data_IF_049592331754
#
_entry.id   IF_049592331754
#
_cell.length_a   1.000
_cell.length_b   1.000
_cell.length_c   1.000
_cell.angle_alpha   90.00
_cell.angle_beta   90.00
_cell.angle_gamma   90.00
#
_symmetry.space_group_name_H-M   'P 1'
#
loop_
_entity.id
_entity.type
_entity.pdbx_description
1 polymer ?
#
# COMPACT_ATOMS: atom_id res chain seq x y z
N UNK A 1 -42.77 0.32 154.85
CA UNK A 1 -41.38 -0.24 155.00
C UNK A 1 -40.69 -0.73 154.00
N UNK A 2 -39.33 -0.62 154.13
CA UNK A 2 -38.07 -1.56 153.13
C UNK A 2 -38.21 -1.47 151.85
N UNK A 3 -37.82 -0.41 150.75
CA UNK A 3 -36.56 0.00 150.53
C UNK A 3 -36.07 -1.68 150.05
N UNK A 4 -35.79 -1.55 148.74
CA UNK A 4 -34.11 -1.59 148.27
C UNK A 4 -33.74 -1.86 146.89
N UNK A 5 -33.21 -1.06 146.21
CA UNK A 5 -32.63 -0.79 144.92
C UNK A 5 -30.98 -1.62 144.83
N UNK A 6 -30.51 -1.23 143.66
CA UNK A 6 -30.56 -1.33 142.17
C UNK A 6 -29.32 -2.64 141.43
N UNK A 7 -28.87 -2.48 140.48
CA UNK A 7 -28.23 -2.84 139.55
C UNK A 7 -28.51 -4.24 138.74
N UNK A 8 -28.16 -4.17 137.52
CA UNK A 8 -26.57 -4.53 137.13
C UNK A 8 -27.12 -4.44 135.64
N UNK A 9 -26.39 -3.61 135.03
CA UNK A 9 -25.79 -3.13 133.11
C UNK A 9 -26.08 -4.49 132.82
N UNK A 10 -26.58 -4.79 131.57
CA UNK A 10 -25.61 -5.42 130.12
C UNK A 10 -26.03 -4.36 128.63
N UNK A 11 -24.90 -3.64 128.68
CA UNK A 11 -24.11 -4.03 127.09
C UNK A 11 -22.85 -3.77 127.03
N UNK A 12 -22.46 -5.11 126.13
CA UNK A 12 -21.35 -5.74 125.81
C UNK A 12 -21.21 -6.74 124.49
N UNK A 13 -22.64 -7.40 124.46
CA UNK A 13 -22.46 -8.16 123.45
C UNK A 13 -23.25 -7.49 122.05
N UNK A 14 -23.79 -6.51 122.31
CA UNK A 14 -24.53 -6.01 120.83
C UNK A 14 -24.29 -4.72 119.71
N UNK A 15 -22.95 -4.46 120.38
CA UNK A 15 -22.55 -3.47 120.21
C UNK A 15 -20.91 -4.72 119.13
N UNK A 16 -20.57 -5.61 119.90
CA UNK A 16 -19.56 -6.15 119.20
C UNK A 16 -20.72 -7.15 117.83
N UNK A 17 -21.21 -7.68 118.16
CA UNK A 17 -22.04 -8.33 117.09
C UNK A 17 -22.43 -7.22 115.65
N UNK A 18 -22.85 -6.13 115.95
CA UNK A 18 -22.83 -4.76 115.03
C UNK A 18 -21.24 -4.39 114.50
N UNK A 19 -20.50 -4.61 115.14
CA UNK A 19 -18.88 -3.95 114.95
C UNK A 19 -18.66 -5.26 113.30
N UNK A 20 -19.12 -6.55 113.63
CA UNK A 20 -18.76 -7.79 113.30
C UNK A 20 -19.64 -7.94 112.10
N UNK A 21 -21.01 -7.37 111.98
CA UNK A 21 -21.44 -7.47 110.66
C UNK A 21 -21.09 -6.07 109.85
N UNK A 22 -20.45 -4.88 110.54
CA UNK A 22 -19.99 -4.13 109.94
C UNK A 22 -18.43 -4.51 108.84
N UNK A 23 -17.76 -5.25 109.92
CA UNK A 23 -16.40 -6.25 109.13
C UNK A 23 -17.10 -6.96 108.22
N UNK A 24 -18.23 -8.06 108.67
CA UNK A 24 -18.36 -8.71 107.31
C UNK A 24 -19.34 -8.22 106.77
N UNK A 25 -19.63 -7.39 106.25
CA UNK A 25 -20.17 -5.70 105.07
C UNK A 25 -19.49 -5.53 104.90
N UNK A 26 -18.14 -4.73 105.20
CA UNK A 26 -17.01 -4.28 104.45
C UNK A 26 -15.71 -5.26 103.89
N UNK A 27 -15.69 -6.75 104.66
CA UNK A 27 -14.93 -7.90 103.55
C UNK A 27 -15.51 -8.04 102.73
N UNK A 28 -17.17 -8.19 102.53
CA UNK A 28 -18.01 -8.54 101.41
C UNK A 28 -17.94 -7.43 100.37
N UNK A 29 -17.75 -6.25 101.00
CA UNK A 29 -18.11 -5.11 99.24
C UNK A 29 -16.12 -5.13 98.65
N UNK A 30 -15.83 -5.46 99.49
CA UNK A 30 -13.83 -5.42 99.10
C UNK A 30 -14.19 -6.24 98.10
N UNK A 31 -14.51 -7.92 98.58
CA UNK A 31 -14.53 -9.01 97.89
C UNK A 31 -15.24 -8.78 96.58
N UNK A 32 -16.64 -7.99 96.74
CA UNK A 32 -17.34 -8.12 95.48
C UNK A 32 -16.59 -6.46 94.56
N UNK A 33 -16.44 -5.53 94.83
CA UNK A 33 -15.20 -4.37 94.55
C UNK A 33 -13.83 -4.97 93.43
N UNK A 34 -13.46 -6.23 94.53
CA UNK A 34 -11.93 -6.72 93.78
C UNK A 34 -12.77 -7.46 92.31
N UNK A 35 -13.82 -8.13 93.15
CA UNK A 35 -14.88 -9.20 91.69
C UNK A 35 -14.94 -7.98 90.04
N UNK A 36 -15.15 -7.25 91.01
CA UNK A 36 -15.55 -6.16 89.57
C UNK A 36 -14.78 -5.33 88.87
N UNK A 37 -13.39 -5.49 89.65
CA UNK A 37 -11.99 -4.98 89.23
C UNK A 37 -11.22 -6.08 88.17
N UNK A 38 -11.74 -7.73 88.71
CA UNK A 38 -11.18 -8.51 87.74
C UNK A 38 -12.11 -8.86 86.40
N UNK A 39 -13.57 -8.23 86.57
CA UNK A 39 -14.32 -8.51 85.49
C UNK A 39 -14.06 -7.88 84.37
N UNK A 40 -13.85 -6.05 85.14
CA UNK A 40 -13.40 -5.14 84.12
C UNK A 40 -11.86 -5.40 83.01
N UNK A 41 -10.76 -6.35 83.97
CA UNK A 41 -9.92 -6.81 83.73
C UNK A 41 -9.99 -7.42 82.67
N UNK A 42 -10.68 -9.09 82.59
CA UNK A 42 -11.36 -9.85 81.95
C UNK A 42 -11.83 -9.09 80.29
N UNK A 43 -12.92 -8.28 80.56
CA UNK A 43 -13.13 -7.26 79.42
C UNK A 43 -12.08 -6.59 78.46
N UNK A 44 -11.40 -6.15 79.24
CA UNK A 44 -10.20 -5.21 78.41
C UNK A 44 -9.36 -6.42 77.97
N UNK A 45 -8.89 -7.76 78.17
CA UNK A 45 -8.06 -8.53 77.67
C UNK A 45 -9.06 -9.15 76.37
N UNK A 46 -9.80 -9.56 76.57
CA UNK A 46 -11.02 -10.26 75.27
C UNK A 46 -10.82 -8.83 74.47
N UNK A 47 -11.52 -7.17 74.78
CA UNK A 47 -10.99 -6.04 74.02
C UNK A 47 -10.02 -6.15 73.25
N UNK A 48 -8.68 -6.33 73.92
CA UNK A 48 -7.09 -6.38 73.52
C UNK A 48 -7.06 -7.58 72.28
N UNK A 49 -7.70 -8.66 72.76
CA UNK A 49 -7.46 -9.70 72.06
C UNK A 49 -7.87 -9.58 70.53
N UNK A 50 -9.03 -8.87 70.71
CA UNK A 50 -9.93 -9.03 69.43
C UNK A 50 -9.57 -7.66 68.69
N UNK A 51 -8.66 -6.78 69.09
CA UNK A 51 -8.01 -5.67 68.30
C UNK A 51 -6.94 -6.56 67.55
N UNK A 52 -6.45 -7.13 68.75
CA UNK A 52 -5.18 -7.76 67.95
C UNK A 52 -5.54 -8.54 66.60
N UNK A 53 -6.52 -9.61 66.60
CA UNK A 53 -6.92 -10.62 65.81
C UNK A 53 -7.38 -9.16 64.51
N UNK A 54 -7.96 -8.49 64.71
CA UNK A 54 -8.70 -7.43 63.89
C UNK A 54 -7.55 -7.31 62.97
N UNK A 55 -6.18 -6.32 63.66
CA UNK A 55 -5.08 -6.34 63.15
C UNK A 55 -4.53 -7.02 62.43
N UNK A 56 -4.19 -8.00 63.05
CA UNK A 56 -3.32 -9.31 61.86
C UNK A 56 -4.33 -9.93 60.61
N UNK A 57 -6.22 -9.30 61.04
CA UNK A 57 -6.60 -9.88 59.82
C UNK A 57 -6.67 -8.56 58.80
N UNK A 58 -6.38 -7.67 59.31
CA UNK A 58 -5.75 -6.05 58.13
C UNK A 58 -4.43 -6.54 57.43
N UNK A 59 -3.30 -6.83 58.35
CA UNK A 59 -2.68 -6.85 58.20
C UNK A 59 -2.59 -8.03 56.94
N UNK A 60 -2.88 -9.59 56.91
CA UNK A 60 -3.35 -9.98 56.06
C UNK A 60 -3.74 -10.10 54.82
N UNK A 61 -4.81 -8.88 55.33
CA UNK A 61 -5.82 -8.05 53.72
C UNK A 61 -4.73 -7.65 52.87
N UNK A 62 -3.78 -6.67 53.60
CA UNK A 62 -2.73 -5.64 52.82
C UNK A 62 -1.82 -6.39 52.20
N UNK A 63 -1.35 -7.86 52.92
CA UNK A 63 -0.10 -8.96 52.21
C UNK A 63 -0.94 -9.12 51.01
N UNK A 64 -2.47 -9.78 50.78
CA UNK A 64 -3.04 -10.31 49.76
C UNK A 64 -3.08 -9.40 48.71
N UNK A 65 -3.59 -8.15 49.32
CA UNK A 65 -3.45 -6.98 48.13
C UNK A 65 -2.49 -6.50 47.54
N UNK A 66 -1.46 -6.46 47.97
CA UNK A 66 -0.11 -6.21 47.59
C UNK A 66 0.67 -7.42 46.89
N UNK A 67 0.17 -8.69 47.10
CA UNK A 67 0.69 -9.96 46.12
C UNK A 67 -0.43 -9.89 44.92
N UNK A 68 -1.62 -9.80 45.12
CA UNK A 68 -2.30 -9.30 43.73
C UNK A 68 -1.73 -8.19 43.02
N UNK A 69 -1.70 -7.31 43.56
CA UNK A 69 -0.96 -6.11 42.86
C UNK A 69 -0.28 -6.76 41.74
N UNK A 70 0.89 -7.16 42.69
CA UNK A 70 2.28 -7.65 42.02
C UNK A 70 1.75 -8.46 40.58
N UNK A 71 1.45 -9.39 41.23
CA UNK A 71 1.07 -10.52 39.74
C UNK A 71 0.21 -9.56 38.75
N UNK A 72 -0.32 -8.70 39.59
CA UNK A 72 -1.22 -7.78 37.85
C UNK A 72 -0.55 -7.00 37.43
N UNK A 73 1.20 -6.66 38.24
CA UNK A 73 2.41 -5.68 37.55
C UNK A 73 2.80 -6.95 36.40
N UNK A 74 3.64 -8.00 36.90
CA UNK A 74 3.76 -8.96 36.15
C UNK A 74 2.80 -9.13 34.77
N UNK A 75 1.74 -9.30 34.98
CA UNK A 75 1.02 -9.85 33.89
C UNK A 75 0.68 -8.63 32.88
N UNK A 76 0.95 -7.68 33.44
CA UNK A 76 0.65 -6.34 32.63
C UNK A 76 2.17 -6.33 31.76
N UNK A 77 3.44 -6.34 32.48
CA UNK A 77 4.78 -6.34 31.86
C UNK A 77 4.71 -6.96 30.64
N UNK A 78 4.21 -8.51 31.01
CA UNK A 78 4.34 -9.53 29.96
C UNK A 78 3.66 -9.10 29.04
N UNK A 79 2.32 -8.67 29.04
CA UNK A 79 1.34 -7.97 28.10
C UNK A 79 2.42 -7.23 26.97
N UNK A 80 3.03 -5.85 27.79
CA UNK A 80 3.32 -5.02 27.19
C UNK A 80 4.63 -5.30 26.27
N UNK A 81 5.49 -6.65 26.68
CA UNK A 81 6.66 -6.90 25.99
C UNK A 81 6.34 -8.16 24.91
N UNK A 82 4.87 -9.04 24.97
CA UNK A 82 4.62 -9.30 23.97
C UNK A 82 4.09 -8.56 22.71
N UNK A 83 3.43 -7.24 22.99
CA UNK A 83 2.81 -6.36 22.28
C UNK A 83 3.92 -5.96 21.37
N UNK A 84 5.32 -5.62 21.98
CA UNK A 84 6.49 -5.10 21.63
C UNK A 84 7.14 -5.89 20.67
N UNK A 85 6.87 -6.88 20.80
CA UNK A 85 7.74 -8.21 19.76
C UNK A 85 6.64 -8.02 18.42
N UNK A 86 4.95 -8.25 18.60
CA UNK A 86 4.51 -8.47 17.81
C UNK A 86 4.49 -7.12 16.63
N UNK A 87 4.74 -5.79 17.50
CA UNK A 87 4.56 -4.72 16.63
C UNK A 87 5.92 -4.91 15.73
N UNK A 88 7.14 -5.36 16.50
CA UNK A 88 8.09 -4.91 15.62
C UNK A 88 8.65 -6.41 14.90
N UNK A 89 8.31 -6.97 14.87
CA UNK A 89 7.38 -8.50 13.66
C UNK A 89 6.75 -7.90 12.28
N UNK A 90 5.58 -6.80 13.10
CA UNK A 90 4.42 -5.97 11.99
C UNK A 90 5.36 -5.39 11.22
N UNK A 91 6.16 -4.59 11.72
CA UNK A 91 7.39 -3.00 10.98
C UNK A 91 8.09 -3.86 10.26
N UNK A 92 8.43 -5.23 10.48
CA UNK A 92 9.25 -6.07 9.40
C UNK A 92 8.83 -6.42 8.44
N UNK A 93 7.70 -6.78 8.97
CA UNK A 93 6.52 -7.26 7.65
C UNK A 93 6.65 -6.28 6.30
N UNK A 94 5.99 -5.26 7.19
CA UNK A 94 5.68 -4.07 6.46
C UNK A 94 6.95 -3.45 5.35
N UNK A 95 7.99 -3.35 5.90
CA UNK A 95 9.52 -2.76 5.12
C UNK A 95 9.50 -3.77 4.08
N UNK A 96 9.11 -5.23 4.51
CA UNK A 96 9.78 -6.47 3.46
C UNK A 96 8.83 -5.88 2.14
N UNK A 97 7.50 -5.72 2.71
CA UNK A 97 6.01 -5.72 1.71
C UNK A 97 6.61 -4.71 0.55
N UNK A 98 7.28 -3.35 0.92
CA UNK A 98 7.78 -2.04 0.85
C UNK A 98 8.86 -2.78 -0.25
N UNK A 99 10.02 -3.36 0.09
CA UNK A 99 11.03 -3.58 -0.65
C UNK A 99 10.15 -4.51 -1.73
N UNK A 100 9.85 -5.13 -1.94
CA UNK A 100 9.28 -5.80 -2.84
C UNK A 100 8.12 -5.16 -3.64
N UNK A 101 7.68 -4.30 -3.25
CA UNK A 101 7.08 -3.19 -4.11
C UNK A 101 8.09 -2.18 -5.02
N UNK A 102 8.65 -1.67 -4.38
CA UNK A 102 10.23 -0.93 -5.19
C UNK A 102 10.38 -1.86 -5.97
N UNK A 103 10.99 -3.28 -5.73
CA UNK A 103 11.59 -4.09 -6.51
C UNK A 103 10.99 -4.51 -8.24
N UNK A 104 9.33 -4.60 -8.05
CA UNK A 104 7.99 -4.82 -8.84
C UNK A 104 8.32 -3.48 -9.66
N UNK A 105 8.52 -2.58 -9.12
CA UNK A 105 8.25 -1.04 -9.80
C UNK A 105 9.61 -0.22 -10.86
N UNK A 106 10.38 -1.16 -10.39
CA UNK A 106 11.70 -1.41 -11.09
C UNK A 106 11.85 -2.58 -12.27
N UNK A 107 11.38 -3.40 -11.93
CA UNK A 107 11.02 -4.66 -13.27
C UNK A 107 9.69 -3.93 -13.92
N UNK A 108 8.61 -3.73 -13.51
CA UNK A 108 7.55 -2.79 -14.87
C UNK A 108 8.56 -1.69 -15.15
N UNK A 109 9.05 -0.63 -14.87
CA UNK A 109 9.93 -0.09 -15.33
C UNK A 109 10.82 -0.40 -16.49
N UNK A 110 11.97 -1.28 -16.46
CA UNK A 110 12.52 -2.21 -17.67
C UNK A 110 11.58 -2.86 -18.56
N UNK A 111 10.75 -3.83 -17.64
CA UNK A 111 10.19 -3.80 -18.83
C UNK A 111 9.19 -3.10 -20.11
N UNK A 112 8.90 -2.31 -19.30
CA UNK A 112 8.37 -1.22 -20.07
C UNK A 112 8.94 -0.46 -21.04
N UNK A 113 10.00 0.16 -20.65
CA UNK A 113 11.00 0.43 -21.61
C UNK A 113 11.69 -0.28 -22.68
N UNK A 114 11.90 -1.44 -22.24
CA UNK A 114 12.49 -2.54 -23.21
C UNK A 114 10.93 -2.65 -24.11
N UNK A 115 9.43 -2.80 -24.03
CA UNK A 115 8.73 -3.17 -24.90
C UNK A 115 8.56 -1.75 -25.59
N UNK A 116 8.72 -0.83 -25.09
CA UNK A 116 8.79 0.75 -26.04
C UNK A 116 9.80 0.54 -27.10
N UNK A 117 11.28 0.69 -26.60
CA UNK A 117 12.27 0.27 -27.44
C UNK A 117 11.93 -0.81 -28.75
N UNK A 118 11.50 -1.68 -27.98
CA UNK A 118 11.20 -3.10 -29.06
C UNK A 118 10.29 -2.46 -30.38
N UNK A 119 8.95 -1.77 -29.97
CA UNK A 119 8.03 -0.64 -30.76
C UNK A 119 8.72 0.25 -31.53
N UNK A 120 9.78 0.89 -31.28
CA UNK A 120 10.32 2.03 -31.76
C UNK A 120 10.88 1.40 -32.78
N UNK A 121 11.79 0.15 -32.82
CA UNK A 121 12.39 -0.52 -33.52
C UNK A 121 11.65 -1.52 -34.24
N UNK A 122 10.42 -1.63 -34.04
CA UNK A 122 9.56 -2.48 -35.40
C UNK A 122 8.77 -1.21 -36.21
N UNK A 123 8.79 -0.06 -36.11
CA UNK A 123 7.99 1.22 -36.42
C UNK A 123 9.26 1.36 -37.44
N UNK A 124 10.25 2.02 -37.37
CA UNK A 124 11.83 2.14 -37.59
C UNK A 124 11.76 0.57 -38.92
N UNK A 125 11.51 -0.13 -38.75
CA UNK A 125 10.99 -1.29 -39.70
C UNK A 125 10.44 -1.41 -40.79
N UNK A 126 9.41 -1.02 -40.40
CA UNK A 126 8.55 -0.97 -41.01
C UNK A 126 8.94 0.44 -41.66
N UNK A 127 8.94 1.53 -41.45
CA UNK A 127 9.26 3.24 -42.42
C UNK A 127 10.41 2.24 -43.66
N UNK A 128 11.43 1.65 -42.97
CA UNK A 128 12.20 1.24 -44.13
C UNK A 128 12.08 1.11 -45.05
N UNK A 129 11.50 -0.58 -44.77
CA UNK A 129 10.67 -1.30 -45.19
C UNK A 129 9.97 -0.58 -46.84
N UNK A 130 9.08 0.34 -46.13
CA UNK A 130 7.94 1.08 -46.96
C UNK A 130 8.56 1.87 -47.92
N UNK A 131 9.89 2.07 -47.38
CA UNK A 131 10.41 3.56 -48.13
C UNK A 131 11.62 2.64 -49.20
N UNK A 132 11.93 1.69 -49.46
CA UNK A 132 13.01 1.05 -49.87
C UNK A 132 11.63 0.45 -50.89
N UNK A 133 10.70 -0.45 -50.96
CA UNK A 133 9.12 -0.83 -51.70
C UNK A 133 8.42 0.83 -52.54
N UNK A 134 8.96 1.65 -51.92
CA UNK A 134 8.59 2.92 -52.72
C UNK A 134 9.68 3.43 -53.57
N UNK A 135 10.96 3.17 -53.49
CA UNK A 135 11.79 3.15 -54.27
C UNK A 135 11.96 2.56 -55.36
N UNK A 136 11.58 0.87 -54.90
CA UNK A 136 11.51 -0.05 -55.81
C UNK A 136 10.30 0.23 -57.25
N UNK A 137 8.97 0.24 -56.52
CA UNK A 137 7.74 0.73 -57.41
C UNK A 137 8.22 1.84 -58.37
N UNK A 138 8.90 3.02 -58.05
CA UNK A 138 9.05 4.26 -58.54
C UNK A 138 10.22 3.67 -59.75
N UNK A 139 11.04 3.09 -59.47
CA UNK A 139 12.11 2.58 -60.27
C UNK A 139 11.37 1.89 -61.38
N UNK A 140 10.21 0.83 -60.99
CA UNK A 140 9.60 -0.04 -62.09
C UNK A 140 9.28 0.90 -62.90
N UNK A 141 8.19 1.74 -62.41
CA UNK A 141 7.39 3.27 -63.67
C UNK A 141 8.44 3.81 -64.30
N UNK A 142 9.46 4.37 -63.79
CA UNK A 142 10.63 5.04 -64.71
C UNK A 142 11.10 3.87 -65.61
N UNK A 143 11.04 2.35 -65.64
CA UNK A 143 11.53 1.86 -66.23
C UNK A 143 10.74 1.42 -67.82
N UNK A 144 9.35 1.47 -67.23
CA UNK A 144 8.72 1.38 -67.92
C UNK A 144 8.06 2.19 -69.00
N UNK A 145 8.24 3.76 -68.39
CA UNK A 145 8.09 4.65 -69.12
C UNK A 145 8.55 4.61 -70.55
N UNK A 146 10.13 4.60 -70.11
CA UNK A 146 11.30 4.23 -70.81
C UNK A 146 11.17 3.67 -71.90
N UNK A 147 10.79 2.41 -71.70
CA UNK A 147 10.38 1.15 -72.76
C UNK A 147 8.85 2.02 -73.31
N UNK A 148 8.17 2.74 -72.81
CA UNK A 148 7.87 3.23 -73.86
C UNK A 148 7.84 4.28 -74.60
N UNK A 149 8.80 4.98 -74.22
CA UNK A 149 9.37 6.04 -75.15
C UNK A 149 9.96 5.70 -76.31
N UNK A 150 10.66 4.97 -75.42
CA UNK A 150 11.46 3.59 -76.95
C UNK A 150 11.15 3.04 -77.83
N UNK A 151 9.65 2.90 -77.39
CA UNK A 151 8.94 1.86 -78.43
C UNK A 151 8.14 3.04 -79.48
N UNK A 152 7.67 4.29 -78.85
CA UNK A 152 7.25 5.43 -79.60
C UNK A 152 8.64 5.77 -80.67
N UNK A 153 9.65 5.69 -80.60
CA UNK A 153 10.82 6.74 -81.44
C UNK A 153 11.02 5.42 -82.46
N UNK A 154 11.04 4.18 -82.18
CA UNK A 154 10.71 2.83 -83.06
C UNK A 154 9.47 2.93 -84.00
N UNK A 155 8.58 3.16 -83.92
CA UNK A 155 7.60 3.52 -84.48
C UNK A 155 7.55 4.65 -85.32
N UNK A 156 8.07 5.84 -84.85
CA UNK A 156 8.22 7.10 -85.27
C UNK A 156 9.04 6.88 -86.85
N UNK A 157 10.55 5.92 -86.55
CA UNK A 157 11.50 5.88 -87.52
C UNK A 157 10.82 5.18 -88.45
N UNK A 158 10.06 4.15 -87.74
CA UNK A 158 9.59 2.86 -89.05
C UNK A 158 8.33 3.35 -89.49
N UNK A 159 7.55 4.71 -89.18
CA UNK A 159 6.75 5.43 -89.96
C UNK A 159 7.15 6.16 -91.26
N UNK A 160 8.53 6.98 -90.54
CA UNK A 160 9.09 7.61 -91.66
C UNK A 160 9.67 6.46 -92.68
N UNK A 161 10.41 5.44 -92.50
CA UNK A 161 10.62 4.63 -93.44
C UNK A 161 9.79 3.88 -94.17
N UNK A 162 8.91 3.58 -93.77
CA UNK A 162 6.94 3.32 -94.72
C UNK A 162 6.62 4.46 -95.65
N UNK A 163 6.37 5.25 -95.16
CA UNK A 163 5.89 6.40 -96.06
C UNK A 163 6.85 6.89 -97.21
N UNK A 164 8.48 6.68 -96.58
CA UNK A 164 9.50 7.04 -98.05
C UNK A 164 9.57 6.23 -99.07
N UNK A 165 8.98 4.44 -98.47
CA UNK A 165 8.98 3.70 -99.73
C UNK A 165 7.55 3.59 -100.35
N UNK A 166 6.34 4.53 -99.59
CA UNK A 166 4.98 4.64 -100.16
C UNK A 166 4.95 5.93 -101.05
N UNK A 167 5.97 6.54 -101.35
CA UNK A 167 5.81 7.92 -102.31
C UNK A 167 6.34 7.04 -103.73
N UNK A 168 6.98 6.00 -103.61
CA UNK A 168 7.83 5.52 -104.91
C UNK A 168 6.89 4.69 -105.87
N UNK A 169 5.37 4.66 -105.09
CA UNK A 169 4.90 3.20 -106.21
C UNK A 169 2.83 3.51 -106.03
N UNK A 170 2.85 3.07 -107.61
CA UNK A 170 1.26 3.02 -107.96
C UNK A 170 -0.17 2.86 -106.67
N UNK A 171 -1.07 2.65 -107.53
CA UNK A 171 -2.51 3.16 -106.89
C UNK A 171 -2.53 1.82 -106.10
N UNK A 172 -1.95 0.46 -106.63
CA UNK A 172 -2.27 -0.25 -105.37
C UNK A 172 -1.42 -0.34 -104.13
N UNK A 173 -0.67 0.58 -103.81
CA UNK A 173 0.16 0.83 -102.30
C UNK A 173 -0.61 2.40 -101.51
N UNK A 174 -2.27 2.86 -101.89
CA UNK A 174 -2.85 3.79 -101.55
C UNK A 174 -4.00 3.08 -99.92
N UNK A 175 -4.09 1.90 -100.50
CA UNK A 175 -4.43 0.88 -99.56
C UNK A 175 -3.80 -0.07 -98.61
N UNK A 176 -3.05 0.26 -99.02
CA UNK A 176 -1.57 -0.36 -98.01
C UNK A 176 -1.16 0.60 -97.17
N UNK A 177 -1.25 1.67 -97.44
CA UNK A 177 -0.92 2.91 -96.50
C UNK A 177 -1.97 3.57 -95.68
N UNK A 178 -3.80 3.21 -96.15
CA UNK A 178 -4.84 3.11 -95.40
C UNK A 178 -4.56 2.26 -94.13
N UNK A 179 -3.93 1.08 -94.39
CA UNK A 179 -3.52 -0.33 -93.73
C UNK A 179 -2.29 0.17 -92.27
N UNK A 180 -1.34 0.84 -92.99
CA UNK A 180 -0.52 1.20 -92.25
C UNK A 180 -1.21 2.51 -91.06
N UNK A 181 -1.49 3.43 -91.55
CA UNK A 181 -2.07 4.60 -90.99
C UNK A 181 -3.09 4.18 -89.66
N UNK A 182 -3.89 2.99 -90.25
CA UNK A 182 -4.96 2.55 -89.33
C UNK A 182 -3.93 1.65 -88.18
N UNK A 183 -3.21 0.97 -88.42
CA UNK A 183 -2.43 0.22 -87.73
C UNK A 183 -1.77 0.89 -86.60
N UNK A 184 -1.47 2.12 -87.42
CA UNK A 184 -0.30 3.24 -86.29
C UNK A 184 -1.00 4.24 -85.39
N UNK A 185 -2.47 4.09 -85.95
CA UNK A 185 -3.70 5.25 -84.87
C UNK A 185 -3.45 4.08 -83.98
N UNK A 186 -3.95 2.84 -84.36
CA UNK A 186 -4.30 1.37 -82.95
C UNK A 186 -2.91 1.49 -81.89
N UNK A 187 -1.49 1.48 -82.74
CA UNK A 187 -0.15 1.39 -81.60
C UNK A 187 -0.81 3.08 -80.38
N UNK A 188 -0.55 4.04 -81.13
CA UNK A 188 -0.62 5.35 -80.25
C UNK A 188 -1.94 5.18 -79.96
N UNK A 189 -2.70 4.88 -79.67
CA UNK A 189 -4.02 4.80 -78.62
C UNK A 189 -3.83 3.92 -77.38
N UNK A 190 -3.10 2.38 -78.19
CA UNK A 190 -2.83 1.84 -77.16
C UNK A 190 -1.34 2.50 -75.99
N UNK A 191 -0.49 2.71 -77.16
CA UNK A 191 0.27 3.97 -75.73
C UNK A 191 -0.27 4.93 -75.15
N UNK A 192 -0.94 5.74 -75.50
CA UNK A 192 -1.61 6.78 -74.61
C UNK A 192 -1.96 6.00 -73.43
N UNK A 193 -2.74 4.96 -73.87
CA UNK A 193 -3.84 3.69 -72.65
C UNK A 193 -2.84 3.27 -71.47
N UNK A 194 -1.53 3.08 -72.26
CA UNK A 194 -0.65 2.55 -71.29
C UNK A 194 -0.23 3.89 -70.11
N UNK A 195 0.04 4.46 -70.57
CA UNK A 195 0.75 6.00 -69.86
C UNK A 195 -0.47 6.82 -69.01
N UNK A 196 -1.55 6.61 -69.35
CA UNK A 196 -2.77 6.49 -68.60
C UNK A 196 -3.15 5.74 -67.64
N UNK A 197 -2.71 4.79 -67.50
CA UNK A 197 -2.91 3.13 -66.69
C UNK A 197 -1.84 3.75 -65.34
N UNK A 198 0.02 4.08 -65.78
CA UNK A 198 1.01 4.18 -65.54
C UNK A 198 0.77 5.43 -64.46
N UNK A 199 0.14 6.69 -64.87
CA UNK A 199 -0.35 8.01 -64.01
C UNK A 199 -1.34 7.73 -63.26
N UNK A 200 -2.04 7.20 -63.37
CA UNK A 200 -3.55 6.31 -62.37
C UNK A 200 -2.97 5.81 -61.13
N UNK A 201 -1.64 4.47 -62.08
CA UNK A 201 -1.42 3.66 -61.01
C UNK A 201 0.32 4.33 -59.57
N UNK A 202 0.74 5.96 -60.50
CA UNK A 202 1.69 6.32 -59.64
C UNK A 202 0.58 7.34 -58.63
N UNK A 203 -0.55 7.63 -59.04
CA UNK A 203 -1.44 8.58 -58.37
C UNK A 203 -2.29 7.92 -56.86
N UNK A 204 -2.78 6.55 -57.13
CA UNK A 204 -2.73 5.39 -56.37
C UNK A 204 -2.04 4.74 -55.40
N UNK A 205 -0.60 4.88 -55.71
CA UNK A 205 0.51 4.46 -55.14
C UNK A 205 1.10 5.88 -54.06
N UNK A 206 0.78 7.06 -54.79
CA UNK A 206 1.58 8.32 -53.97
C UNK A 206 0.12 8.72 -52.58
N UNK A 207 -1.48 8.06 -53.15
CA UNK A 207 -2.14 8.39 -52.01
C UNK A 207 -2.02 7.35 -50.69
N UNK A 208 -1.86 5.51 -50.99
CA UNK A 208 -1.57 4.63 -50.51
C UNK A 208 -0.63 5.38 -49.43
N UNK A 209 0.27 5.74 -49.97
CA UNK A 209 2.34 5.96 -49.35
C UNK A 209 1.77 7.29 -48.32
N UNK A 210 0.83 8.06 -48.56
CA UNK A 210 0.70 9.15 -47.67
C UNK A 210 -0.27 9.13 -46.43
N UNK A 211 -1.19 7.77 -46.82
CA UNK A 211 -2.02 7.07 -45.29
C UNK A 211 -1.11 6.43 -44.76
N UNK A 212 -0.15 5.74 -45.33
CA UNK A 212 0.83 4.70 -44.46
C UNK A 212 1.47 5.73 -43.45
N UNK A 213 1.76 6.89 -44.13
CA UNK A 213 3.15 7.80 -43.31
C UNK A 213 1.95 8.31 -42.54
N UNK A 214 0.84 8.45 -42.55
CA UNK A 214 -0.35 9.07 -41.52
C UNK A 214 -0.45 8.99 -40.36
N UNK A 215 -0.70 7.30 -40.83
CA UNK A 215 -0.72 6.34 -39.74
C UNK A 215 0.66 5.87 -38.57
N UNK A 216 1.39 5.97 -39.91
CA UNK A 216 2.86 5.64 -39.05
C UNK A 216 3.15 7.16 -38.20
N UNK A 217 2.56 8.14 -38.43
CA UNK A 217 3.36 9.21 -37.31
C UNK A 217 2.24 9.57 -36.52
N UNK A 218 0.70 9.33 -36.72
CA UNK A 218 -0.11 8.64 -35.33
C UNK A 218 0.01 8.03 -34.48
N UNK A 219 0.86 6.99 -35.18
CA UNK A 219 1.29 5.58 -34.06
C UNK A 219 2.04 6.30 -33.31
N UNK A 220 3.52 6.94 -33.83
CA UNK A 220 4.46 7.54 -33.05
C UNK A 220 3.97 8.15 -31.99
N UNK A 221 2.88 9.37 -32.14
CA UNK A 221 2.30 10.55 -31.23
C UNK A 221 1.53 9.46 -30.58
N UNK A 222 0.64 8.31 -30.35
CA UNK A 222 0.22 7.55 -29.47
C UNK A 222 0.92 7.38 -28.60
N UNK A 223 2.40 6.32 -29.05
CA UNK A 223 3.50 6.21 -28.43
C UNK A 223 4.22 7.19 -27.35
N UNK A 224 4.43 7.86 -28.15
CA UNK A 224 4.97 9.69 -27.08
C UNK A 224 3.80 10.44 -25.77
N UNK A 225 2.80 10.09 -26.19
CA UNK A 225 1.37 9.97 -25.23
C UNK A 225 1.25 8.87 -24.10
N UNK A 226 1.78 7.43 -24.58
CA UNK A 226 1.79 6.73 -23.81
C UNK A 226 2.68 6.87 -22.97
N UNK A 227 4.31 6.78 -23.14
CA UNK A 227 5.69 7.27 -22.36
C UNK A 227 4.99 8.59 -21.70
N UNK A 228 4.30 9.59 -21.70
CA UNK A 228 4.15 10.65 -20.41
C UNK A 228 2.93 9.81 -19.55
N UNK A 229 1.99 9.68 -20.25
CA UNK A 229 1.33 8.68 -19.55
C UNK A 229 1.81 7.53 -18.24
N UNK A 230 2.52 6.73 -19.08
CA UNK A 230 3.23 5.86 -18.15
C UNK A 230 4.45 6.52 -17.18
N UNK A 231 4.88 7.63 -17.03
CA UNK A 231 6.14 8.48 -16.71
C UNK A 231 5.19 8.61 -15.37
N UNK A 232 4.20 9.82 -15.40
CA UNK A 232 3.05 10.22 -14.68
C UNK A 232 2.65 8.76 -13.37
N UNK A 233 2.09 7.94 -14.17
CA UNK A 233 1.61 6.68 -13.20
C UNK A 233 2.90 6.11 -12.30
N UNK A 234 4.23 5.66 -12.97
CA UNK A 234 5.41 5.93 -11.92
C UNK A 234 5.82 6.41 -11.33
N UNK A 235 5.81 8.29 -11.49
CA UNK A 235 5.84 8.76 -10.21
C UNK A 235 4.65 9.32 -9.17
N UNK A 236 3.81 8.81 -9.62
CA UNK A 236 2.60 8.56 -8.61
C UNK A 236 2.81 7.14 -7.71
N UNK A 237 3.52 6.46 -8.21
CA UNK A 237 3.53 4.96 -6.94
C UNK A 237 4.61 5.10 -6.03
N UNK A 238 5.78 5.69 -7.15
CA UNK A 238 6.83 6.61 -5.88
C UNK A 238 6.77 7.61 -5.35
N UNK A 239 5.76 8.46 -5.25
CA UNK A 239 5.65 9.27 -4.18
C UNK A 239 4.78 8.54 -3.11
N UNK A 240 3.81 7.59 -3.64
CA UNK A 240 2.85 6.72 -2.67
C UNK A 240 3.83 5.75 -1.60
N UNK A 241 4.95 5.13 -2.26
CA UNK A 241 5.30 4.45 -1.74
C UNK A 241 6.56 5.37 -0.11
N UNK A 242 7.05 6.25 -1.15
CA UNK A 242 7.57 6.98 -0.47
C UNK A 242 6.60 7.42 0.96
N UNK A 243 5.25 7.68 0.73
CA UNK A 243 4.42 7.76 1.38
C UNK A 243 4.32 6.70 2.64
N UNK A 244 4.25 5.98 2.27
CA UNK A 244 4.10 4.69 2.94
C UNK A 244 5.08 4.75 3.89
N UNK A 245 6.41 4.65 3.32
CA UNK A 245 7.73 4.53 4.20
C UNK A 245 7.76 5.57 4.95
N UNK A 246 7.36 6.70 4.67
CA UNK A 246 7.00 7.97 5.89
C UNK A 246 5.71 7.35 7.13
N UNK A 247 4.63 7.01 6.34
CA UNK A 247 3.73 7.20 7.30
C UNK A 247 4.59 5.37 8.55
N UNK A 248 4.65 4.61 8.04
CA UNK A 248 5.77 3.68 8.85
C UNK A 248 6.84 4.16 10.10
N UNK A 249 7.48 4.83 9.60
CA UNK A 249 8.74 5.85 10.05
C UNK A 249 7.65 6.71 11.46
N UNK A 250 6.87 7.42 11.13
CA UNK A 250 6.05 8.14 11.99
C UNK A 250 5.67 7.24 13.04
N UNK A 251 4.70 5.90 12.50
CA UNK A 251 4.25 4.64 13.48
C UNK A 251 5.25 4.18 14.24
N UNK A 252 6.60 4.32 14.07
CA UNK A 252 7.76 3.62 14.90
C UNK A 252 7.87 4.51 15.93
N UNK A 253 8.01 5.80 15.32
CA UNK A 253 8.31 6.78 16.67
C UNK A 253 7.09 6.96 17.32
N UNK A 254 5.99 7.29 17.35
CA UNK A 254 4.65 7.08 18.18
C UNK A 254 4.73 6.16 19.01
N UNK A 255 4.94 4.83 18.23
CA UNK A 255 4.66 3.30 19.32
C UNK A 255 6.06 3.32 20.17
N UNK A 256 7.30 3.49 19.83
CA UNK A 256 7.78 3.71 20.78
C UNK A 256 8.69 4.97 21.79
N UNK A 257 7.23 6.31 21.71
CA UNK A 257 6.44 6.82 22.86
C UNK A 257 5.99 5.81 23.84
N UNK A 258 5.07 5.84 22.80
CA UNK A 258 3.65 4.91 24.24
C UNK A 258 4.67 4.34 24.84
N UNK A 259 5.41 3.33 23.94
CA UNK A 259 6.34 1.99 24.99
C UNK A 259 7.20 2.88 26.42
N UNK A 260 7.68 3.98 26.04
CA UNK A 260 8.95 4.41 27.09
C UNK A 260 7.48 4.91 27.93
N UNK A 261 6.29 5.65 27.51
CA UNK A 261 5.18 5.92 28.81
C UNK A 261 4.52 4.45 29.55
N UNK A 262 4.14 3.61 28.62
CA UNK A 262 3.88 2.38 29.55
C UNK A 262 5.47 2.02 30.32
N UNK A 263 6.63 1.99 30.35
CA UNK A 263 7.44 1.36 31.43
C UNK A 263 7.25 2.24 32.19
N UNK A 264 7.99 3.92 32.04
CA UNK A 264 7.54 4.59 32.82
C UNK A 264 6.36 4.67 33.59
N UNK A 265 5.34 4.41 33.74
CA UNK A 265 4.05 3.74 35.01
C UNK A 265 4.50 2.39 35.10
N UNK A 266 4.49 1.83 34.51
CA UNK A 266 4.95 0.61 35.03
C UNK A 266 6.79 0.59 36.27
N UNK A 267 7.35 1.22 36.24
CA UNK A 267 7.96 2.08 37.27
C UNK A 267 7.78 2.64 38.31
N UNK A 268 6.43 3.37 37.89
CA UNK A 268 5.83 4.32 39.11
C UNK A 268 5.48 3.63 39.71
N UNK A 269 4.38 2.57 39.30
CA UNK A 269 3.88 1.50 40.18
C UNK A 269 4.73 0.30 41.17
N UNK A 270 5.81 0.05 40.40
CA UNK A 270 6.71 -0.69 41.13
C UNK A 270 7.94 0.30 42.13
N UNK A 271 7.81 1.16 42.41
CA UNK A 271 8.57 2.12 43.23
C UNK A 271 8.17 2.38 43.99
#
# INVERSE_FOLDING_TARGET
>A
MAQVQPASAFPSGQTENNARLQWLTEQHNTAVEDCKKRLRWLEHEEMISDAEKSMERHRLFHLEAMLEADKRLASAQDAIEAHRIFHEEAMKEADARLAVADDSMVEHRKFHEEAMSGADSSIEKHRRFHAEAMKEAQDRLALAQGAIEEHRKFHEIAMKEADARLAESDDSMVEHRKFHQKAMQEADDRLAAAQGAIEEHRKFHEQAMKEADERLNAADDSMVEHRKFHDRAMKEADDRLAAADNSIADHRIWHAEQMKEADARLGALSS
#
